data_IF_018530343768
#
_entry.id   IF_018530343768
#
_cell.length_a   1.000
_cell.length_b   1.000
_cell.length_c   1.000
_cell.angle_alpha   90.00
_cell.angle_beta   90.00
_cell.angle_gamma   90.00
#
_symmetry.space_group_name_H-M   'P 1'
#
loop_
_entity.id
_entity.type
_entity.pdbx_description
1 polymer ?
#
# COMPACT_ATOMS: atom_id res chain seq x y z
N UNK A 1 -27.34 -36.01 16.30
CA UNK A 1 -28.60 -36.29 16.03
C UNK A 1 -29.40 -35.69 16.79
N UNK A 2 -29.59 -34.29 17.34
CA UNK A 2 -30.67 -34.09 17.94
C UNK A 2 -31.30 -32.92 17.71
N UNK A 3 -32.65 -33.20 16.98
CA UNK A 3 -33.89 -32.33 16.75
C UNK A 3 -34.59 -31.70 18.04
N UNK A 4 -35.19 -30.57 18.19
CA UNK A 4 -36.17 -30.15 18.76
C UNK A 4 -36.26 -29.77 20.23
N UNK A 5 -36.72 -28.31 20.78
CA UNK A 5 -37.62 -27.54 20.99
C UNK A 5 -37.33 -26.75 21.69
N UNK A 6 -37.64 -25.24 20.97
CA UNK A 6 -38.33 -24.09 21.59
C UNK A 6 -39.53 -23.37 20.98
N UNK A 7 -40.53 -24.14 21.06
CA UNK A 7 -41.64 -23.63 20.67
C UNK A 7 -42.44 -22.70 21.61
N UNK A 8 -42.53 -21.39 21.76
CA UNK A 8 -43.43 -20.54 22.54
C UNK A 8 -43.93 -19.32 22.11
N UNK A 9 -44.93 -19.47 21.15
CA UNK A 9 -46.02 -18.40 20.64
C UNK A 9 -46.16 -16.98 21.74
N UNK A 10 -45.31 -15.59 20.65
CA UNK A 10 -46.99 -14.62 21.02
C UNK A 10 -46.56 -13.71 20.20
N UNK A 11 -47.98 -13.55 19.99
CA UNK A 11 -47.77 -12.82 18.76
C UNK A 11 -48.23 -11.11 19.01
N UNK A 12 -46.68 -10.37 18.65
CA UNK A 12 -47.18 -8.79 18.79
C UNK A 12 -45.99 -8.41 17.50
N UNK A 13 -46.15 -7.95 16.21
CA UNK A 13 -45.45 -7.40 15.10
C UNK A 13 -44.60 -6.27 15.77
N UNK A 14 -43.22 -6.06 15.87
CA UNK A 14 -43.10 -4.61 15.93
C UNK A 14 -43.13 -4.14 14.66
N UNK A 15 -44.16 -3.06 14.42
CA UNK A 15 -43.84 -2.02 13.33
C UNK A 15 -42.36 -2.04 13.36
N UNK A 16 -41.44 -2.68 11.93
CA UNK A 16 -40.43 -2.04 11.50
C UNK A 16 -40.79 -1.41 10.65
N UNK A 17 -40.77 0.53 11.37
CA UNK A 17 -40.06 1.18 10.47
C UNK A 17 -39.03 1.17 9.69
N UNK A 18 -39.34 0.64 8.65
CA UNK A 18 -38.43 0.74 7.37
C UNK A 18 -38.11 1.87 6.66
N UNK A 19 -36.99 2.30 7.80
CA UNK A 19 -36.04 3.76 7.10
C UNK A 19 -35.75 3.67 5.53
N UNK A 20 -37.00 3.09 4.33
CA UNK A 20 -36.46 3.30 3.42
C UNK A 20 -35.30 4.89 3.02
N UNK A 21 -34.03 4.61 3.87
CA UNK A 21 -33.85 5.65 2.75
C UNK A 21 -33.58 5.94 1.29
N UNK A 22 -33.79 6.71 0.70
CA UNK A 22 -34.24 7.35 -0.34
C UNK A 22 -32.73 6.83 -1.02
N UNK A 23 -33.06 5.88 -2.03
CA UNK A 23 -31.70 5.21 -2.83
C UNK A 23 -31.31 6.73 -2.94
N UNK A 24 -29.97 7.49 -3.00
CA UNK A 24 -29.65 8.52 -3.29
C UNK A 24 -29.54 8.25 -5.18
N UNK A 25 -29.62 9.30 -6.27
CA UNK A 25 -29.73 9.24 -6.79
C UNK A 25 -28.39 9.18 -7.82
N UNK A 26 -27.81 9.28 -7.16
CA UNK A 26 -25.95 9.00 -7.55
C UNK A 26 -25.88 7.53 -6.47
N UNK A 27 -25.65 6.83 -6.84
CA UNK A 27 -25.08 5.17 -6.33
C UNK A 27 -23.71 5.30 -6.87
N UNK A 28 -22.44 5.21 -6.91
CA UNK A 28 -21.12 4.88 -7.44
C UNK A 28 -21.19 3.59 -7.77
N UNK A 29 -22.28 2.63 -6.74
CA UNK A 29 -22.45 1.05 -7.07
C UNK A 29 -23.21 0.86 -8.23
N UNK A 30 -24.22 1.89 -7.80
CA UNK A 30 -25.03 1.26 -9.14
C UNK A 30 -24.52 1.54 -10.56
N UNK A 31 -23.68 2.48 -10.70
CA UNK A 31 -23.31 2.96 -11.83
C UNK A 31 -21.57 1.77 -12.27
N UNK A 32 -20.92 1.37 -11.34
CA UNK A 32 -19.77 0.46 -11.45
C UNK A 32 -20.85 -0.93 -11.91
N UNK A 33 -21.57 -1.50 -11.14
CA UNK A 33 -22.62 -2.60 -11.70
C UNK A 33 -23.13 -2.40 -12.95
N UNK A 34 -23.52 -1.55 -13.41
CA UNK A 34 -23.73 -1.75 -14.90
C UNK A 34 -22.67 -1.54 -16.00
N UNK A 35 -21.44 -0.48 -15.60
CA UNK A 35 -20.38 -0.81 -16.27
C UNK A 35 -19.87 -2.24 -16.58
N UNK A 36 -19.93 -2.95 -15.17
CA UNK A 36 -19.20 -4.39 -14.87
C UNK A 36 -20.60 -5.25 -15.64
N UNK A 37 -21.35 -5.08 -15.60
CA UNK A 37 -22.39 -6.40 -16.64
C UNK A 37 -21.95 -5.94 -17.96
N UNK A 38 -22.07 -4.63 -18.34
CA UNK A 38 -21.81 -4.53 -19.56
C UNK A 38 -20.35 -5.38 -20.37
N UNK A 39 -19.10 -4.94 -19.26
CA UNK A 39 -17.96 -6.13 -19.42
C UNK A 39 -17.59 -7.56 -19.37
N UNK A 40 -18.75 -8.21 -18.50
CA UNK A 40 -18.30 -9.25 -17.92
C UNK A 40 -19.65 -10.03 -18.31
N UNK A 41 -20.66 -9.34 -18.73
CA UNK A 41 -21.95 -10.77 -19.02
C UNK A 41 -22.84 -10.99 -17.87
N UNK A 42 -22.29 -10.74 -16.78
CA UNK A 42 -22.97 -10.87 -15.54
C UNK A 42 -23.51 -9.39 -14.66
N UNK A 43 -23.82 -9.42 -13.21
CA UNK A 43 -24.32 -8.96 -12.54
C UNK A 43 -22.93 -8.93 -11.12
N UNK A 44 -22.50 -7.63 -10.53
CA UNK A 44 -20.98 -7.45 -10.19
C UNK A 44 -21.75 -8.28 -8.60
N UNK A 45 -22.86 -8.46 -8.19
CA UNK A 45 -23.01 -9.38 -6.97
C UNK A 45 -23.34 -11.18 -7.38
N UNK A 46 -23.17 -11.26 -8.61
CA UNK A 46 -22.89 -12.77 -9.12
C UNK A 46 -21.58 -12.70 -8.99
N UNK A 47 -20.63 -12.38 -8.87
CA UNK A 47 -18.90 -12.40 -8.75
C UNK A 47 -18.50 -13.08 -7.56
N UNK A 48 -17.58 -14.60 -7.84
CA UNK A 48 -17.32 -14.97 -6.96
C UNK A 48 -15.73 -15.34 -7.01
N UNK A 49 -14.72 -15.14 -6.14
CA UNK A 49 -13.69 -15.18 -6.27
C UNK A 49 -13.49 -17.03 -5.66
N UNK A 50 -13.00 -17.54 -6.99
CA UNK A 50 -12.74 -19.12 -6.85
C UNK A 50 -11.33 -19.74 -7.34
N UNK A 51 -10.66 -19.93 -5.99
CA UNK A 51 -9.58 -20.59 -6.16
C UNK A 51 -9.25 -21.73 -7.49
N UNK A 52 -8.23 -21.55 -7.74
CA UNK A 52 -8.16 -21.77 -9.38
C UNK A 52 -8.83 -21.89 -10.83
N UNK A 53 -10.00 -21.39 -10.28
CA UNK A 53 -10.82 -20.85 -11.52
C UNK A 53 -10.83 -19.53 -12.29
N UNK A 54 -10.49 -18.55 -11.06
CA UNK A 54 -10.57 -16.68 -11.41
C UNK A 54 -8.89 -17.16 -11.83
N UNK A 55 -9.30 -15.62 -12.90
CA UNK A 55 -7.67 -15.44 -13.52
C UNK A 55 -6.69 -15.16 -11.81
N UNK A 56 -5.58 -15.53 -12.33
CA UNK A 56 -4.69 -15.19 -11.09
C UNK A 56 -4.85 -15.49 -9.95
N UNK A 57 -6.03 -16.30 -9.64
CA UNK A 57 -6.33 -17.13 -8.19
C UNK A 57 -5.18 -18.51 -7.81
N UNK A 58 -4.00 -18.98 -8.80
CA UNK A 58 -3.69 -19.64 -8.19
C UNK A 58 -2.14 -19.49 -7.62
N UNK A 59 -1.58 -19.91 -6.64
CA UNK A 59 -0.36 -19.74 -6.41
C UNK A 59 0.74 -19.85 -7.30
N UNK A 60 0.85 -20.49 -8.06
CA UNK A 60 1.58 -20.88 -9.62
C UNK A 60 1.67 -19.40 -10.45
N UNK A 61 0.44 -19.30 -10.42
CA UNK A 61 -0.10 -18.04 -10.97
C UNK A 61 1.00 -16.77 -10.82
N UNK A 62 0.24 -16.60 -9.50
CA UNK A 62 1.27 -15.13 -8.69
C UNK A 62 2.44 -15.63 -8.85
N UNK A 63 3.15 -16.35 -8.53
CA UNK A 63 4.76 -16.64 -8.60
C UNK A 63 5.56 -16.55 -10.38
N UNK A 64 4.57 -17.37 -11.11
CA UNK A 64 4.88 -16.62 -12.58
C UNK A 64 4.64 -15.40 -12.99
N UNK A 65 3.82 -14.87 -12.54
CA UNK A 65 3.92 -13.16 -12.87
C UNK A 65 5.31 -12.61 -12.27
N UNK A 66 5.62 -12.98 -10.87
CA UNK A 66 6.84 -12.26 -9.64
C UNK A 66 8.32 -12.87 -11.03
N UNK A 67 8.20 -14.12 -11.36
CA UNK A 67 9.62 -14.38 -12.01
C UNK A 67 9.48 -13.73 -13.41
N UNK A 68 8.34 -13.26 -14.35
CA UNK A 68 8.26 -12.61 -15.35
C UNK A 68 8.44 -11.63 -15.14
N UNK A 69 8.20 -10.75 -14.14
CA UNK A 69 8.28 -9.55 -13.61
C UNK A 69 9.95 -9.26 -13.82
N UNK A 70 10.78 -9.78 -12.70
CA UNK A 70 12.18 -9.74 -12.80
C UNK A 70 13.14 -10.42 -14.04
N UNK A 71 12.70 -11.56 -14.80
CA UNK A 71 13.32 -11.19 -16.29
C UNK A 71 13.16 -10.20 -16.84
N UNK A 72 11.94 -9.68 -17.10
CA UNK A 72 11.39 -8.19 -17.32
C UNK A 72 12.45 -7.02 -17.14
N UNK A 73 12.42 -6.95 -16.00
CA UNK A 73 13.44 -5.47 -15.25
C UNK A 73 14.68 -6.14 -15.57
N UNK A 74 15.44 -7.28 -15.16
CA UNK A 74 16.50 -7.38 -15.32
C UNK A 74 17.02 -7.73 -16.84
N UNK A 75 16.25 -8.13 -17.70
CA UNK A 75 16.61 -8.66 -18.56
C UNK A 75 16.72 -7.59 -19.33
N UNK A 76 15.40 -6.49 -19.62
CA UNK A 76 15.46 -5.37 -20.12
C UNK A 76 16.12 -4.40 -19.61
N UNK A 77 16.95 -4.25 -18.54
CA UNK A 77 17.93 -3.11 -18.42
C UNK A 77 19.13 -3.86 -18.61
N UNK A 78 19.71 -5.19 -19.01
CA UNK A 78 20.92 -5.02 -20.05
C UNK A 78 20.62 -4.85 -21.47
N UNK A 79 19.36 -5.39 -22.22
CA UNK A 79 18.91 -4.49 -23.35
C UNK A 79 19.29 -3.55 -23.44
N UNK A 80 18.74 -2.54 -22.44
CA UNK A 80 18.94 -1.05 -22.48
C UNK A 80 20.13 -0.42 -22.44
N UNK A 81 20.99 -0.92 -21.71
CA UNK A 81 22.44 -0.99 -21.93
C UNK A 81 23.26 -0.08 -22.57
N UNK A 82 22.90 -1.07 -23.73
CA UNK A 82 23.69 -0.03 -25.14
C UNK A 82 22.45 0.78 -25.80
N UNK A 83 21.58 0.53 -25.61
CA UNK A 83 20.43 1.76 -26.07
C UNK A 83 20.14 2.78 -25.61
N UNK A 84 19.93 3.97 -26.12
CA UNK A 84 19.37 5.44 -25.52
C UNK A 84 18.17 5.62 -24.72
N UNK A 85 17.86 6.03 -23.56
CA UNK A 85 16.84 6.42 -22.93
C UNK A 85 15.45 6.79 -24.14
N UNK A 86 14.38 5.79 -23.75
CA UNK A 86 12.52 6.15 -24.35
C UNK A 86 12.00 6.95 -24.42
N UNK A 87 11.49 7.73 -25.12
CA UNK A 87 10.75 8.97 -24.78
C UNK A 87 9.86 8.95 -25.02
N UNK A 88 9.30 7.98 -23.87
CA UNK A 88 7.66 7.95 -23.47
C UNK A 88 6.97 8.54 -22.76
N UNK A 89 7.11 10.06 -22.71
CA UNK A 89 5.85 10.95 -22.13
C UNK A 89 4.72 11.12 -21.97
N UNK A 90 4.23 11.03 -23.32
CA UNK A 90 2.71 10.83 -23.81
C UNK A 90 2.06 9.36 -22.23
N UNK A 91 2.42 8.07 -22.71
CA UNK A 91 1.89 7.42 -22.15
C UNK A 91 1.98 6.91 -20.89
N UNK A 92 3.35 7.86 -20.52
CA UNK A 92 3.32 7.90 -19.09
C UNK A 92 2.48 9.07 -17.93
N UNK A 93 2.19 9.85 -19.16
CA UNK A 93 1.12 10.76 -18.78
C UNK A 93 0.00 9.75 -18.51
N UNK A 94 -0.58 9.73 -19.55
CA UNK A 94 -1.87 8.60 -19.62
C UNK A 94 -1.86 7.23 -18.68
N UNK A 95 -0.55 6.67 -18.52
CA UNK A 95 -0.36 5.98 -17.04
C UNK A 95 -0.75 6.16 -15.70
N UNK A 96 0.02 6.97 -15.29
CA UNK A 96 -0.48 7.69 -14.19
C UNK A 96 -1.56 8.44 -13.98
N UNK A 97 -2.43 8.71 -14.92
CA UNK A 97 -3.77 9.69 -14.64
C UNK A 97 -4.65 8.61 -14.72
N UNK A 98 -4.08 7.02 -15.49
CA UNK A 98 -5.40 6.41 -15.15
C UNK A 98 -4.91 5.53 -14.03
N UNK A 99 -3.47 5.46 -13.61
CA UNK A 99 -3.97 4.82 -12.28
C UNK A 99 -4.54 5.87 -11.02
N UNK A 100 -4.41 7.21 -11.45
CA UNK A 100 -4.71 7.77 -9.90
C UNK A 100 -6.49 7.73 -10.40
N UNK A 101 -7.09 7.78 -11.31
CA UNK A 101 -8.72 7.63 -11.64
C UNK A 101 -9.11 6.35 -11.62
N UNK A 102 -8.40 5.18 -11.65
CA UNK A 102 -8.67 3.97 -11.19
C UNK A 102 -8.70 4.05 -9.68
N UNK A 103 -7.28 4.27 -9.35
CA UNK A 103 -7.30 4.47 -7.52
C UNK A 103 -8.80 5.00 -6.87
N UNK A 104 -8.62 6.75 -7.45
CA UNK A 104 -9.86 7.30 -6.79
C UNK A 104 -11.67 6.44 -7.06
N UNK A 105 -11.50 5.79 -8.38
CA UNK A 105 -12.70 5.57 -8.60
C UNK A 105 -12.86 3.76 -7.42
N UNK A 106 -12.09 3.07 -7.33
CA UNK A 106 -11.84 2.20 -6.21
C UNK A 106 -11.99 2.46 -4.82
N UNK A 107 -11.34 3.24 -4.43
CA UNK A 107 -11.62 4.11 -3.30
C UNK A 107 -12.98 4.37 -2.91
N UNK A 108 -14.04 5.31 -4.17
CA UNK A 108 -15.04 5.35 -3.81
C UNK A 108 -15.93 4.49 -3.27
N UNK A 109 -16.08 3.27 -4.23
CA UNK A 109 -16.86 2.10 -4.34
C UNK A 109 -16.57 1.66 -2.55
N UNK A 110 -15.18 1.48 -2.45
CA UNK A 110 -14.54 0.95 -1.02
C UNK A 110 -15.51 1.54 -0.34
N UNK A 111 -15.00 3.13 0.16
CA UNK A 111 -15.87 4.03 0.68
C UNK A 111 -17.50 3.53 1.07
N UNK A 112 -18.01 3.59 -0.21
CA UNK A 112 -19.62 3.34 0.06
C UNK A 112 -20.27 2.41 0.23
N UNK A 113 -19.58 0.98 0.63
CA UNK A 113 -19.50 -0.19 1.10
C UNK A 113 -19.67 -0.17 2.38
N UNK A 114 -18.04 0.22 2.69
CA UNK A 114 -17.55 0.04 4.12
C UNK A 114 -17.94 1.18 5.16
N UNK A 115 -18.41 2.44 4.78
CA UNK A 115 -18.84 3.63 5.92
C UNK A 115 -20.41 3.11 6.57
N UNK A 116 -21.25 2.89 5.37
CA UNK A 116 -22.42 2.19 6.04
C UNK A 116 -22.35 1.10 7.07
N UNK A 117 -21.29 0.14 6.56
CA UNK A 117 -21.60 -1.04 7.29
C UNK A 117 -20.30 -0.63 8.91
N UNK A 118 -19.51 -0.01 9.13
CA UNK A 118 -19.17 0.33 9.88
C UNK A 118 -19.89 1.36 10.74
N UNK A 119 -21.15 2.48 10.85
CA UNK A 119 -22.23 2.70 11.37
C UNK A 119 -22.54 1.81 11.94
N UNK A 120 -23.40 1.11 11.21
CA UNK A 120 -24.41 -0.33 11.71
C UNK A 120 -23.13 -0.89 12.87
N UNK A 121 -22.17 -1.52 12.43
CA UNK A 121 -21.49 -2.97 13.24
C UNK A 121 -20.62 -2.39 13.60
N UNK A 122 -20.39 -1.31 14.27
CA UNK A 122 -19.04 -0.49 14.13
C UNK A 122 -17.02 -1.26 13.77
N UNK A 123 -16.46 -0.65 14.52
CA UNK A 123 -14.99 -1.04 13.84
C UNK A 123 -14.97 -2.56 14.27
N UNK A 124 -14.96 -3.12 15.29
CA UNK A 124 -14.15 -4.47 15.37
C UNK A 124 -15.16 -5.59 14.46
N UNK A 125 -16.37 -5.49 14.34
CA UNK A 125 -17.17 -6.57 13.51
C UNK A 125 -16.98 -6.01 11.37
N UNK A 126 -16.37 -5.29 11.35
CA UNK A 126 -15.41 -4.88 10.19
C UNK A 126 -14.63 -5.21 9.80
N UNK A 127 -13.29 -4.74 10.74
CA UNK A 127 -12.21 -5.35 10.84
C UNK A 127 -11.97 -7.07 10.88
N UNK A 128 -12.85 -7.62 11.88
CA UNK A 128 -12.57 -8.58 12.45
C UNK A 128 -13.78 -9.64 11.82
N UNK A 129 -15.13 -9.45 11.96
CA UNK A 129 -16.21 -10.10 11.62
C UNK A 129 -16.61 -10.14 10.88
N UNK A 130 -17.93 -11.11 9.47
CA UNK A 130 -18.49 -10.89 8.23
C UNK A 130 -18.80 -9.65 7.75
N UNK A 131 -19.09 -8.29 8.13
CA UNK A 131 -19.32 -7.04 7.78
C UNK A 131 -17.81 -6.73 7.05
N UNK A 132 -16.62 -6.84 7.01
CA UNK A 132 -15.21 -6.67 6.28
C UNK A 132 -15.01 -7.91 5.30
N UNK A 133 -16.05 -8.44 4.62
CA UNK A 133 -15.56 -9.71 3.88
C UNK A 133 -16.85 -10.20 3.12
N UNK A 134 -17.86 -8.92 2.76
CA UNK A 134 -18.40 -9.06 2.68
C UNK A 134 -18.41 -9.14 0.14
N UNK A 135 -19.38 -10.02 -0.33
CA UNK A 135 -19.43 -10.37 -1.44
C UNK A 135 -18.77 -8.75 -2.65
N UNK A 136 -18.91 -7.96 -2.23
CA UNK A 136 -18.78 -6.81 -2.83
C UNK A 136 -17.46 -6.24 -2.46
N UNK A 137 -17.16 -6.47 -1.24
CA UNK A 137 -15.56 -5.98 -0.98
C UNK A 137 -14.47 -7.21 -1.47
N UNK A 138 -15.11 -8.25 -1.86
CA UNK A 138 -14.40 -9.51 -2.42
C UNK A 138 -13.66 -8.86 -3.81
N UNK A 139 -15.38 -8.84 -4.64
CA UNK A 139 -14.76 -8.18 -5.75
C UNK A 139 -13.99 -7.17 -6.11
N UNK A 140 -14.69 -5.96 -5.06
CA UNK A 140 -13.29 -4.95 -5.10
C UNK A 140 -11.29 -4.78 -4.57
N UNK A 141 -11.51 -5.60 -4.08
CA UNK A 141 -10.35 -6.49 -3.32
C UNK A 141 -9.93 -6.99 -4.80
N UNK A 142 -10.91 -7.78 -5.10
CA UNK A 142 -10.00 -8.52 -6.76
C UNK A 142 -9.41 -7.92 -8.10
N UNK A 143 -10.44 -6.48 -8.21
CA UNK A 143 -9.78 -5.92 -8.92
C UNK A 143 -8.96 -4.96 -8.48
N UNK A 144 -8.54 -4.63 -6.90
CA UNK A 144 -7.47 -3.82 -6.65
C UNK A 144 -5.93 -5.25 -6.47
N UNK A 145 -6.70 -6.14 -6.54
CA UNK A 145 -5.68 -7.13 -6.79
C UNK A 145 -5.01 -7.33 -8.26
N UNK A 146 -5.87 -7.10 -8.96
CA UNK A 146 -5.70 -6.98 -10.68
C UNK A 146 -4.65 -5.83 -10.99
N UNK A 147 -5.19 -4.62 -10.26
CA UNK A 147 -4.69 -3.26 -10.74
C UNK A 147 -2.61 -3.90 -9.87
N UNK A 148 -2.40 -4.15 -9.09
CA UNK A 148 -1.03 -4.48 -8.63
C UNK A 148 -0.28 -5.06 -9.42
N UNK A 149 -0.98 -6.10 -10.54
CA UNK A 149 -0.03 -6.53 -11.85
C UNK A 149 -0.29 -4.99 -12.98
N UNK A 150 -0.96 -4.62 -12.84
CA UNK A 150 -0.88 -3.12 -14.38
C UNK A 150 0.39 -2.31 -13.49
N UNK A 151 0.33 -2.07 -12.07
CA UNK A 151 0.94 -1.06 -11.48
C UNK A 151 2.70 -1.50 -11.83
N UNK A 152 2.70 -2.92 -12.19
CA UNK A 152 4.36 -3.83 -12.35
C UNK A 152 4.97 -2.28 -13.87
N UNK A 153 3.92 -2.10 -14.52
CA UNK A 153 4.61 -1.58 -15.80
C UNK A 153 4.82 -0.11 -14.92
N UNK A 154 5.14 0.50 -14.18
CA UNK A 154 5.65 1.75 -13.02
C UNK A 154 7.18 1.34 -13.24
N UNK A 155 7.35 0.11 -13.11
CA UNK A 155 9.06 0.08 -13.31
C UNK A 155 9.61 -0.76 -14.57
N UNK A 156 9.01 -0.94 -15.45
CA UNK A 156 9.20 -0.76 -16.91
C UNK A 156 9.10 0.58 -17.53
N UNK A 157 8.44 1.13 -16.98
CA UNK A 157 8.98 2.79 -17.60
C UNK A 157 9.84 3.22 -17.03
N UNK A 158 10.32 3.42 -16.13
CA UNK A 158 11.79 3.38 -15.24
C UNK A 158 12.97 2.61 -15.81
N UNK A 159 12.74 1.60 -16.11
CA UNK A 159 13.63 0.78 -16.89
C UNK A 159 14.47 1.69 -18.42
N UNK A 160 12.67 1.39 -19.06
CA UNK A 160 12.77 1.68 -20.23
C UNK A 160 13.49 3.56 -20.96
N UNK A 161 12.97 4.76 -19.02
CA UNK A 161 13.79 5.52 -19.25
C UNK A 161 14.84 5.91 -18.68
N UNK A 162 15.99 4.76 -18.67
CA UNK A 162 16.99 4.74 -17.42
C UNK A 162 16.87 5.37 -16.37
N UNK A 163 15.88 5.28 -15.89
CA UNK A 163 15.19 6.15 -14.42
C UNK A 163 16.20 5.25 -13.27
N UNK A 164 16.53 5.68 -12.07
CA UNK A 164 16.98 4.47 -10.89
C UNK A 164 16.09 3.74 -10.60
N UNK A 165 15.98 2.46 -10.59
CA UNK A 165 15.34 1.17 -10.18
C UNK A 165 15.76 1.07 -8.83
N UNK A 166 15.57 1.76 -7.81
CA UNK A 166 15.79 1.73 -6.42
C UNK A 166 15.23 -0.08 -5.95
N UNK A 167 15.91 -0.74 -5.02
CA UNK A 167 15.17 -1.87 -4.28
C UNK A 167 13.96 -1.74 -3.57
N UNK A 168 13.57 -0.71 -3.44
CA UNK A 168 12.40 -0.49 -2.63
C UNK A 168 11.19 -0.49 -3.37
N UNK A 169 11.83 -0.15 -4.69
CA UNK A 169 10.55 -0.07 -6.40
C UNK A 169 10.40 -1.54 -6.58
N UNK A 170 11.51 -2.42 -7.08
CA UNK A 170 12.04 -3.37 -7.66
C UNK A 170 11.30 -4.76 -6.35
N UNK A 171 11.09 -4.14 -5.01
CA UNK A 171 10.81 -5.46 -3.74
C UNK A 171 9.08 -5.24 -3.78
N UNK A 172 9.00 -3.54 -3.19
CA UNK A 172 7.40 -3.11 -2.98
C UNK A 172 6.61 -3.95 -4.18
N UNK A 173 6.40 -3.39 -5.54
CA UNK A 173 5.80 -3.90 -6.77
C UNK A 173 5.37 -5.60 -6.37
N UNK A 174 6.28 -7.27 -7.12
CA UNK A 174 5.88 -8.00 -6.85
C UNK A 174 5.77 -8.46 -5.21
N UNK A 175 6.21 -7.75 -4.44
CA UNK A 175 5.95 -8.53 -3.26
C UNK A 175 4.13 -7.85 -2.43
N UNK A 176 3.45 -6.46 -2.99
CA UNK A 176 2.74 -6.15 -3.03
C UNK A 176 1.39 -7.19 -3.59
N UNK A 177 2.00 -7.71 -4.64
CA UNK A 177 0.73 -8.00 -5.87
C UNK A 177 0.88 -9.87 -4.69
N UNK A 178 1.96 -10.26 -4.08
CA UNK A 178 1.97 -11.60 -3.66
C UNK A 178 0.73 -11.56 -2.18
N UNK A 179 1.49 -10.20 -1.70
CA UNK A 179 0.18 -9.86 -0.35
C UNK A 179 -1.08 -10.17 -0.58
N UNK A 180 -1.07 -9.43 -1.97
CA UNK A 180 -2.91 -9.14 -1.95
C UNK A 180 -3.69 -11.07 -2.38
N UNK A 181 -2.43 -11.75 -2.90
CA UNK A 181 -2.88 -12.78 -3.25
C UNK A 181 -2.85 -13.90 -1.85
N UNK A 182 -1.83 -13.39 -0.76
CA UNK A 182 -1.96 -14.32 0.13
C UNK A 182 -3.18 -13.87 1.22
N UNK A 183 -3.62 -12.36 1.39
CA UNK A 183 -4.52 -12.22 2.15
C UNK A 183 -5.99 -12.50 1.43
N UNK A 184 -6.33 -13.15 -0.07
CA UNK A 184 -7.56 -13.03 -0.65
C UNK A 184 -7.70 -14.53 -0.75
N UNK A 185 -6.71 -15.60 -0.53
CA UNK A 185 -6.78 -16.60 -0.36
C UNK A 185 -6.85 -17.07 1.28
N UNK A 186 -6.21 -16.44 2.07
CA UNK A 186 -6.40 -15.91 3.74
C UNK A 186 -7.85 -15.47 3.91
N UNK A 187 -8.95 -15.32 3.35
CA UNK A 187 -10.11 -14.39 3.46
C UNK A 187 -10.39 -13.73 4.70
N UNK A 188 -8.67 -12.95 4.66
CA UNK A 188 -9.07 -11.86 5.67
C UNK A 188 -9.52 -10.68 5.86
N UNK A 189 -10.80 -10.15 6.70
CA UNK A 189 -12.03 -9.26 6.76
C UNK A 189 -11.01 -7.99 6.90
N UNK A 190 -9.91 -8.08 7.30
CA UNK A 190 -9.13 -6.69 8.08
C UNK A 190 -8.71 -5.86 6.77
N UNK A 191 -8.70 -6.55 5.96
CA UNK A 191 -7.64 -6.06 4.12
C UNK A 191 -8.14 -4.95 3.94
N UNK A 192 -9.24 -4.80 4.10
CA UNK A 192 -9.96 -3.14 3.62
C UNK A 192 -9.41 -1.92 3.96
N UNK A 193 -9.29 -2.30 5.29
CA UNK A 193 -8.39 -1.08 6.14
C UNK A 193 -6.78 -1.19 5.27
N UNK A 194 -6.24 -1.59 4.97
CA UNK A 194 -4.76 -1.43 4.20
C UNK A 194 -4.96 -0.84 2.69
N UNK A 195 -6.06 -1.82 1.75
CA UNK A 195 -6.47 -1.52 0.43
C UNK A 195 -6.72 0.39 0.20
N UNK A 196 -7.80 0.82 1.58
CA UNK A 196 -8.44 1.96 1.56
C UNK A 196 -7.14 3.06 1.54
N UNK A 197 -6.38 2.53 2.48
CA UNK A 197 -5.27 3.91 2.97
C UNK A 197 -4.60 3.89 1.71
N UNK A 198 -3.60 2.26 1.33
CA UNK A 198 -3.13 2.48 -0.18
C UNK A 198 -3.76 3.07 -0.88
N UNK A 199 -5.08 2.98 -1.48
CA UNK A 199 -5.73 3.49 -2.51
C UNK A 199 -5.80 5.20 -2.19
N UNK A 200 -5.92 5.66 -1.17
CA UNK A 200 -5.47 7.15 -1.12
C UNK A 200 -4.58 7.69 -1.45
N UNK A 201 -3.49 6.91 -1.25
CA UNK A 201 -2.23 7.69 -0.93
C UNK A 201 -1.63 7.24 -2.51
N UNK A 202 -2.32 6.18 -3.67
CA UNK A 202 -1.89 6.02 -4.46
C UNK A 202 -2.67 6.74 -5.47
N UNK A 203 -4.13 7.46 -5.25
CA UNK A 203 -4.40 8.84 -5.80
C UNK A 203 -3.81 9.91 -5.63
N UNK A 204 -3.21 10.38 -4.70
CA UNK A 204 -1.86 11.32 -4.60
C UNK A 204 -0.93 11.51 -4.83
N UNK A 205 0.06 10.03 -4.91
CA UNK A 205 0.68 9.52 -5.46
C UNK A 205 0.75 9.62 -7.08
N UNK A 206 0.21 8.89 -7.97
CA UNK A 206 0.00 8.92 -9.22
C UNK A 206 -0.16 10.52 -9.74
N UNK A 207 -1.37 10.61 -9.20
CA UNK A 207 -1.64 11.98 -9.49
C UNK A 207 -0.55 13.44 -9.29
N UNK A 208 0.54 13.72 -8.09
CA UNK A 208 1.60 13.94 -8.86
C UNK A 208 2.86 13.53 -9.28
N UNK A 209 2.88 12.31 -10.16
CA UNK A 209 3.43 11.62 -11.13
C UNK A 209 3.03 12.46 -12.18
N UNK A 210 2.00 12.46 -12.82
CA UNK A 210 1.43 12.90 -13.58
C UNK A 210 1.89 14.47 -13.90
N UNK A 211 1.11 15.26 -12.69
CA UNK A 211 1.73 16.57 -12.88
C UNK A 211 3.58 16.79 -13.43
N UNK A 212 3.94 16.32 -12.32
CA UNK A 212 5.54 15.87 -12.88
C UNK A 212 6.10 16.17 -14.20
N UNK A 213 5.55 15.18 -15.01
CA UNK A 213 5.15 14.44 -16.17
C UNK A 213 5.19 15.75 -17.00
N UNK A 214 3.81 16.51 -16.74
CA UNK A 214 3.05 17.55 -17.46
C UNK A 214 4.45 18.64 -17.31
N UNK A 215 5.56 18.63 -16.77
CA UNK A 215 6.40 19.60 -16.42
C UNK A 215 6.00 20.58 -14.85
N UNK A 216 5.41 20.76 -14.21
CA UNK A 216 5.29 20.95 -12.88
C UNK A 216 5.77 20.80 -11.91
N UNK A 217 6.35 21.78 -11.39
CA UNK A 217 7.26 22.08 -10.13
C UNK A 217 6.35 21.89 -9.28
N UNK A 218 6.77 20.59 -8.66
CA UNK A 218 5.62 20.40 -6.86
C UNK A 218 6.41 20.78 -5.79
N UNK A 219 6.12 21.32 -5.57
CA UNK A 219 7.06 21.69 -3.81
C UNK A 219 7.08 20.31 -2.99
N UNK A 220 5.50 19.69 -3.09
CA UNK A 220 4.78 19.03 -1.73
C UNK A 220 5.01 17.27 -1.97
N UNK A 221 6.81 17.07 -2.28
CA UNK A 221 6.91 15.93 -2.67
C UNK A 221 7.13 15.25 -1.50
N UNK A 222 7.99 15.63 -0.83
CA UNK A 222 8.22 15.39 0.86
C UNK A 222 6.97 14.69 1.78
N UNK A 223 5.51 15.60 1.46
CA UNK A 223 4.42 15.28 2.13
C UNK A 223 3.64 13.69 1.71
N UNK A 224 3.73 13.45 0.72
CA UNK A 224 3.67 12.13 -0.21
C UNK A 224 4.34 11.24 0.56
N UNK A 225 5.81 11.38 1.01
CA UNK A 225 6.24 10.08 1.51
C UNK A 225 6.22 9.87 2.99
N UNK A 226 5.65 11.29 3.36
CA UNK A 226 5.12 11.27 4.98
C UNK A 226 3.89 10.28 4.97
N UNK A 227 3.11 10.60 4.13
CA UNK A 227 1.58 9.87 3.86
C UNK A 227 2.03 8.52 3.56
N UNK A 228 2.72 8.06 2.81
CA UNK A 228 3.14 6.58 2.99
C UNK A 228 3.50 6.05 4.07
N UNK A 229 4.47 6.70 5.11
CA UNK A 229 4.90 6.27 5.96
C UNK A 229 4.05 6.47 7.36
N UNK A 230 2.61 7.41 7.13
CA UNK A 230 1.66 7.25 8.26
C UNK A 230 0.95 6.01 7.58
N UNK A 231 0.61 5.86 6.11
CA UNK A 231 -0.09 4.74 5.77
C UNK A 231 0.16 3.37 6.61
N UNK A 232 1.39 2.93 6.67
CA UNK A 232 2.53 2.02 6.79
C UNK A 232 1.71 1.81 8.37
N UNK A 233 2.14 2.69 9.04
CA UNK A 233 1.87 2.83 10.59
C UNK A 233 0.75 2.18 10.84
N UNK A 234 -0.13 3.01 10.20
CA UNK A 234 -1.82 2.68 10.47
C UNK A 234 -2.20 1.21 10.49
N UNK A 235 -1.64 1.12 8.81
CA UNK A 235 -2.06 -0.42 8.97
C UNK A 235 -1.36 -1.54 9.52
N UNK A 236 0.14 -1.55 10.13
CA UNK A 236 0.81 -2.51 11.24
C UNK A 236 -0.30 -1.90 12.46
N UNK A 237 -0.52 -1.40 12.75
CA UNK A 237 -1.37 -0.92 13.86
C UNK A 237 -2.79 -2.08 14.06
N UNK A 238 -3.55 -2.02 12.88
CA UNK A 238 -4.68 -2.68 12.39
C UNK A 238 -4.29 -4.57 12.27
N UNK A 239 -2.98 -4.68 11.68
CA UNK A 239 -2.81 -6.16 11.59
C UNK A 239 -2.12 -6.71 12.90
N UNK A 240 -1.58 -5.97 13.82
CA UNK A 240 -0.70 -6.28 14.72
C UNK A 240 -1.86 -6.52 16.04
N UNK A 241 -2.94 -5.49 15.42
CA UNK A 241 -4.41 -5.99 16.30
C UNK A 241 -5.01 -6.82 15.75
N UNK A 242 -5.02 -7.19 15.04
CA UNK A 242 -5.67 -8.86 14.81
C UNK A 242 -5.00 -10.14 14.38
N UNK A 243 -4.02 -9.61 14.51
CA UNK A 243 -2.72 -11.02 14.72
C UNK A 243 -3.05 -11.63 16.36
N UNK A 244 -3.23 -10.21 17.36
CA UNK A 244 -2.81 -10.30 18.89
C UNK A 244 -4.21 -10.84 19.05
N UNK A 245 -5.47 -10.55 17.98
CA UNK A 245 -6.69 -11.01 18.68
C UNK A 245 -6.97 -12.85 18.19
N UNK A 246 -6.09 -12.94 17.37
CA UNK A 246 -6.02 -14.42 16.78
C UNK A 246 -5.22 -14.89 17.66
N UNK A 247 -3.86 -14.85 18.25
CA UNK A 247 -2.74 -15.35 19.29
C UNK A 247 -4.00 -15.19 20.27
N UNK A 248 -4.02 -14.29 20.86
CA UNK A 248 -4.93 -14.39 22.11
C UNK A 248 -6.12 -15.48 22.23
N UNK A 249 -6.91 -15.29 21.31
CA UNK A 249 -8.49 -16.34 21.26
C UNK A 249 -7.43 -17.84 20.89
N UNK A 250 -6.80 -18.01 20.30
CA UNK A 250 -6.23 -19.51 20.37
C UNK A 250 -5.58 -19.55 21.20
N UNK A 251 -4.41 -19.29 21.93
CA UNK A 251 -3.89 -19.92 22.72
C UNK A 251 -3.94 -19.31 24.42
N UNK A 252 -4.52 -17.99 24.48
CA UNK A 252 -4.31 -17.45 26.22
C UNK A 252 -5.89 -16.92 25.93
N UNK A 253 -7.28 -18.20 25.80
CA UNK A 253 -8.54 -17.36 25.47
C UNK A 253 -8.64 -17.13 27.09
N UNK A 254 -8.69 -17.69 28.50
CA UNK A 254 -8.77 -17.40 29.38
C UNK A 254 -7.86 -16.42 30.38
N UNK A 255 -6.88 -15.92 29.65
CA UNK A 255 -5.47 -15.06 30.30
C UNK A 255 -5.26 -13.51 29.89
N UNK A 256 -5.55 -13.57 28.72
CA UNK A 256 -5.61 -12.56 27.38
C UNK A 256 -6.71 -11.48 27.02
N UNK A 257 -6.96 -10.26 27.57
CA UNK A 257 -8.19 -9.72 26.98
C UNK A 257 -7.79 -9.56 25.30
N UNK A 258 -9.46 -9.95 25.03
CA UNK A 258 -9.83 -10.16 23.67
C UNK A 258 -11.07 -10.41 23.92
N UNK A 259 -12.18 -9.68 22.18
CA UNK A 259 -12.99 -9.32 22.01
C UNK A 259 -13.76 -10.62 21.41
N UNK A 260 -12.94 -11.63 20.50
CA UNK A 260 -13.13 -12.28 20.21
C UNK A 260 -12.20 -13.15 18.90
N UNK A 261 -12.50 -13.74 18.20
CA UNK A 261 -11.02 -13.91 17.01
C UNK A 261 -11.42 -13.63 15.79
N UNK A 262 -10.49 -12.83 15.42
CA UNK A 262 -10.55 -11.78 14.32
C UNK A 262 -10.36 -13.44 12.84
N UNK A 263 -11.45 -12.75 11.77
CA UNK A 263 -11.45 -13.66 10.61
C UNK A 263 -10.32 -13.11 10.05
N UNK A 264 -9.86 -14.56 9.21
CA UNK A 264 -8.77 -14.81 8.40
C UNK A 264 -7.80 -16.01 8.60
N UNK A 265 -7.29 -16.10 7.98
CA UNK A 265 -5.75 -17.80 8.08
C UNK A 265 -4.79 -16.98 8.81
N UNK A 266 -4.48 -17.87 9.55
CA UNK A 266 -3.21 -17.72 10.64
C UNK A 266 -1.75 -17.14 9.56
N UNK A 267 -1.53 -17.56 8.50
CA UNK A 267 -0.52 -17.85 7.74
C UNK A 267 -0.54 -15.64 6.54
N UNK A 268 -2.09 -15.53 6.20
CA UNK A 268 -2.06 -14.11 6.08
C UNK A 268 -2.09 -13.38 6.82
N UNK A 269 -2.21 -13.44 8.35
CA UNK A 269 -1.77 -12.58 9.35
C UNK A 269 -0.03 -12.16 9.04
N UNK A 270 0.67 -13.45 9.18
CA UNK A 270 1.91 -13.44 9.15
C UNK A 270 2.62 -12.99 8.02
N UNK A 271 2.17 -13.26 7.10
CA UNK A 271 2.69 -12.78 5.69
C UNK A 271 2.71 -11.34 5.89
N UNK A 272 0.79 -11.03 5.90
CA UNK A 272 0.65 -9.76 5.97
C UNK A 272 1.37 -8.53 6.87
N UNK A 273 1.91 -9.07 8.59
CA UNK A 273 2.56 -8.81 9.72
C UNK A 273 3.74 -8.53 8.75
N UNK A 274 4.94 -9.43 8.58
CA UNK A 274 6.03 -9.53 7.80
C UNK A 274 6.11 -8.57 6.58
N UNK A 275 5.48 -8.72 5.59
CA UNK A 275 5.96 -7.76 4.05
C UNK A 275 5.49 -6.37 4.64
N UNK A 276 3.90 -5.13 5.54
CA UNK A 276 4.04 -4.20 5.74
C UNK A 276 4.74 -3.84 6.53
N UNK A 277 5.69 -4.56 7.78
CA UNK A 277 6.83 -4.00 8.47
C UNK A 277 8.27 -4.15 7.77
N UNK A 278 8.21 -4.61 6.58
CA UNK A 278 9.37 -4.66 5.37
C UNK A 278 9.05 -3.41 4.81
N UNK A 279 7.90 -2.89 4.64
CA UNK A 279 7.85 -1.97 3.25
C UNK A 279 7.90 -0.09 4.75
N UNK A 280 7.72 -0.51 5.63
CA UNK A 280 7.48 0.95 6.74
C UNK A 280 8.96 0.96 7.03
N UNK A 281 9.90 -0.14 7.35
CA UNK A 281 11.58 0.10 7.66
C UNK A 281 12.01 0.52 6.03
N UNK A 282 12.32 0.30 4.85
CA UNK A 282 12.27 0.68 3.85
C UNK A 282 11.69 1.74 3.14
N UNK A 283 10.50 2.49 3.88
CA UNK A 283 10.28 3.78 3.29
C UNK A 283 10.92 4.52 4.50
N UNK A 284 10.92 4.57 5.76
CA UNK A 284 12.02 5.36 6.46
C UNK A 284 13.15 5.25 6.06
N UNK A 285 13.82 4.05 5.34
CA UNK A 285 15.30 4.25 5.16
C UNK A 285 15.68 5.01 4.17
N UNK A 286 14.28 4.99 3.01
CA UNK A 286 14.26 6.26 1.85
C UNK A 286 14.63 7.43 2.31
N UNK A 287 13.00 7.88 3.19
CA UNK A 287 12.96 9.12 3.83
C UNK A 287 13.97 9.70 4.25
N UNK A 288 14.95 9.00 5.50
CA UNK A 288 16.10 9.99 6.03
C UNK A 288 17.12 9.50 4.85
N UNK A 289 17.56 8.75 3.78
CA UNK A 289 18.15 8.93 3.09
C UNK A 289 18.16 9.93 1.65
N UNK A 290 17.14 10.20 1.51
CA UNK A 290 16.06 11.24 0.57
C UNK A 290 16.18 12.79 1.35
N UNK A 291 15.89 12.89 2.52
CA UNK A 291 15.43 14.46 3.21
C UNK A 291 16.17 14.88 3.79
N UNK A 292 16.29 13.46 5.12
CA UNK A 292 17.57 14.20 6.22
C UNK A 292 18.88 14.03 5.71
N UNK A 293 19.57 13.29 5.30
CA UNK A 293 21.04 13.40 4.59
C UNK A 293 20.79 14.79 4.08
N UNK A 294 20.29 14.47 2.89
CA UNK A 294 20.56 15.97 1.68
C UNK A 294 20.45 17.40 2.74
N UNK A 295 19.65 17.28 3.92
CA UNK A 295 19.31 18.60 4.52
C UNK A 295 20.53 18.79 5.71
N UNK A 296 20.97 17.64 5.81
CA UNK A 296 22.43 18.40 6.35
C UNK A 296 23.47 18.30 5.86
N UNK A 297 23.54 18.07 4.60
CA UNK A 297 24.18 18.67 3.60
C UNK A 297 24.79 19.68 2.93
N UNK A 298 23.02 20.00 2.99
CA UNK A 298 22.51 21.26 2.75
C UNK A 298 22.81 22.40 3.81
N UNK A 299 22.52 21.95 4.98
CA UNK A 299 23.01 22.58 6.04
C UNK A 299 24.51 22.47 6.34
N UNK A 300 25.30 21.84 5.72
CA UNK A 300 27.09 21.93 6.38
C UNK A 300 27.16 22.96 4.84
N UNK A 301 27.00 23.06 3.75
CA UNK A 301 27.35 24.12 2.80
C UNK A 301 26.92 25.65 2.82
N UNK A 302 25.99 25.82 4.11
CA UNK A 302 25.55 27.22 4.12
C UNK A 302 26.25 27.24 5.50
N UNK A 303 26.96 26.99 6.13
CA UNK A 303 27.57 27.31 7.52
C UNK A 303 28.74 27.87 6.83
N UNK A 304 29.18 29.71 7.33
CA UNK A 304 30.44 30.15 6.17
C UNK A 304 31.42 28.79 7.12
N UNK A 305 32.43 28.85 7.07
CA UNK A 305 33.91 28.27 7.33
C UNK A 305 34.43 29.49 8.13
N UNK A 306 33.72 29.50 9.78
CA UNK A 306 33.97 30.80 10.72
C UNK A 306 35.61 30.79 10.85
N UNK A 307 36.69 31.43 10.02
CA UNK A 307 37.74 31.77 10.59
C UNK A 307 37.53 31.71 12.19
N UNK A 308 38.76 31.20 12.53
CA UNK A 308 39.01 30.91 14.05
C UNK A 308 39.43 29.82 14.67
N UNK A 309 40.85 29.52 13.83
CA UNK A 309 42.31 28.83 14.86
C UNK A 309 43.20 29.79 14.67
N UNK A 310 43.19 30.83 15.24
CA UNK A 310 44.54 31.41 15.82
C UNK A 310 45.30 30.42 16.18
N UNK A 311 46.44 30.31 15.38
CA UNK A 311 47.53 29.46 16.07
C UNK A 311 48.51 31.02 16.78
N UNK A 312 48.72 31.14 18.34
CA UNK A 312 49.19 31.81 19.34
C UNK A 312 50.49 31.65 18.54
N UNK A 313 50.99 32.80 17.61
CA UNK A 313 52.51 33.10 17.85
C UNK A 313 53.19 34.41 18.15
N UNK A 314 53.72 34.00 19.57
CA UNK A 314 54.21 35.73 20.29
C UNK A 314 54.89 34.68 21.41
N UNK A 315 56.11 34.38 22.13
CA UNK A 315 57.42 34.93 21.37
C UNK A 315 58.22 34.49 22.71
N UNK A 316 59.66 33.55 22.05
CA UNK A 316 60.82 33.85 23.05
C UNK A 316 61.93 33.71 22.34
N UNK A 317 62.21 35.15 22.30
CA UNK A 317 64.04 35.53 21.84
C UNK A 317 64.31 35.08 23.08
N UNK A 318 65.92 33.86 23.04
CA UNK A 318 67.14 34.28 23.66
C UNK A 318 67.17 32.72 24.11
N UNK A 319 68.38 32.37 23.00
CA UNK A 319 69.67 32.17 23.09
C UNK A 319 69.87 30.70 22.24
N UNK A 320 71.21 31.24 21.80
CA UNK A 320 72.23 30.05 21.31
C UNK A 320 72.26 29.68 20.12
N UNK A 321 73.44 30.59 19.34
CA UNK A 321 74.77 29.90 18.51
C UNK A 321 74.32 28.67 17.77
N UNK A 322 75.33 28.76 16.47
CA UNK A 322 75.84 27.98 15.53
C UNK A 322 75.11 27.09 14.57
N UNK A 323 75.13 27.57 13.15
CA UNK A 323 76.14 26.86 12.02
C UNK A 323 75.70 25.73 12.03
N UNK A 324 75.71 24.50 10.57
CA UNK A 324 76.05 24.39 9.24
C UNK A 324 75.06 24.24 8.45
N UNK A 325 74.76 24.78 7.17
CA UNK A 325 75.17 24.13 5.69
C UNK A 325 75.47 22.93 6.06
N UNK A 326 74.55 21.73 4.96
CA UNK A 326 74.80 21.32 3.76
C UNK A 326 73.23 20.42 3.21
N UNK A 327 72.81 20.67 2.24
CA UNK A 327 72.78 19.33 0.80
C UNK A 327 71.43 18.46 1.11
#
# INVERSE_FOLDING_TARGET
MFYDNFTSNNTTSPLTVGRHTPASVFSPWKTFDKVFTSVMGYPAKEFEFVHGHTPFSTFSGAVAMVVLYLVVIFGGREVMRSRKPMELNTLFKIHNLFLSLLSGALLVLFIEQVVPSLWRGGLYENICGVSGWTQSLVLLYYINYLTKYYELIDTVFLMVKKKPLTFLHCYHHPATALLCFSQLIGRTPLSWVPITLNLTVHVVMYWYYFQTARGVKVWWKQWITRLQITQFVLDLGFVYFGFYDVFADTYFKEILPHVGRCGGEFFAAVTGGAILTSYLVLFIMFYISTYKKAGRRAAQKSTPATLGEKRPLAAAVANGSTAELKT
#
